data_IF_876899372503
#
_entry.id   IF_876899372503
#
_cell.length_a   1.000
_cell.length_b   1.000
_cell.length_c   1.000
_cell.angle_alpha   90.00
_cell.angle_beta   90.00
_cell.angle_gamma   90.00
#
_symmetry.space_group_name_H-M   'P 1'
#
loop_
_entity.id
_entity.type
_entity.pdbx_description
1 polymer ?
#
# COMPACT_ATOMS: atom_id res chain seq x y z
N UNK A 1 28.66 6.57 -18.05
CA UNK A 1 27.37 6.21 -17.81
C UNK A 1 26.96 5.29 -16.55
N UNK A 2 26.59 5.84 -15.49
CA UNK A 2 25.40 5.61 -14.55
C UNK A 2 24.25 5.10 -14.79
N UNK A 3 24.27 3.41 -14.74
CA UNK A 3 22.77 2.57 -14.73
C UNK A 3 21.95 3.54 -13.97
N UNK A 4 20.93 4.22 -14.51
CA UNK A 4 19.88 4.43 -13.74
C UNK A 4 19.21 3.34 -12.97
N UNK A 5 19.00 2.80 -11.52
CA UNK A 5 18.10 1.89 -11.00
C UNK A 5 16.98 1.68 -10.94
N UNK A 6 16.16 1.00 -11.81
CA UNK A 6 14.89 1.42 -12.20
C UNK A 6 13.93 0.40 -10.55
N UNK A 7 13.63 1.03 -10.17
CA UNK A 7 12.26 0.30 -9.38
C UNK A 7 11.30 -1.04 -10.06
N UNK A 8 11.57 -2.22 -9.80
CA UNK A 8 10.95 -3.20 -10.30
C UNK A 8 10.08 -4.47 -9.57
N UNK A 9 10.17 -4.23 -8.02
CA UNK A 9 9.92 -5.20 -7.17
C UNK A 9 9.05 -3.85 -6.23
N UNK A 10 7.83 -4.98 -5.78
CA UNK A 10 6.82 -4.42 -4.43
C UNK A 10 6.81 -5.25 -3.66
N UNK A 11 7.09 -5.05 -2.03
CA UNK A 11 6.64 -5.47 -1.05
C UNK A 11 5.22 -4.58 -0.72
N UNK A 12 4.46 -6.08 -0.25
CA UNK A 12 2.87 -6.18 0.47
C UNK A 12 2.85 -6.28 1.83
N UNK A 13 3.09 -5.42 2.92
CA UNK A 13 2.75 -5.83 4.21
C UNK A 13 1.60 -6.33 4.83
N UNK A 14 1.48 -7.66 4.79
CA UNK A 14 -0.08 -8.40 4.84
C UNK A 14 -0.28 -9.11 6.30
N UNK A 15 0.80 -9.15 6.85
CA UNK A 15 0.78 -9.86 8.15
C UNK A 15 -0.08 -9.60 9.40
N UNK A 16 -0.97 -8.52 9.51
CA UNK A 16 -1.16 -8.17 10.52
C UNK A 16 -2.62 -8.67 10.60
N UNK A 17 -2.77 -8.56 12.15
CA UNK A 17 -4.76 -8.65 12.54
C UNK A 17 -5.86 -8.44 11.99
N UNK A 18 -5.90 -7.35 11.66
CA UNK A 18 -6.73 -6.86 11.24
C UNK A 18 -7.78 -6.39 12.37
N UNK A 19 -7.60 -6.41 13.91
CA UNK A 19 -8.57 -6.34 14.89
C UNK A 19 -9.79 -4.98 14.58
N UNK A 20 -9.42 -4.12 13.87
CA UNK A 20 -10.33 -2.85 13.26
C UNK A 20 -11.73 -3.47 12.69
N UNK A 21 -11.33 -4.60 12.07
CA UNK A 21 -12.78 -5.41 11.45
C UNK A 21 -13.46 -6.27 12.23
N UNK A 22 -13.10 -6.37 13.29
CA UNK A 22 -13.73 -7.90 13.91
C UNK A 22 -15.31 -7.58 14.24
N UNK A 23 -15.70 -8.66 13.86
CA UNK A 23 -15.80 -10.14 14.28
C UNK A 23 -15.51 -10.64 12.58
N UNK A 24 -15.30 -9.80 11.14
CA UNK A 24 -15.12 -10.43 10.13
C UNK A 24 -13.70 -10.61 9.79
N UNK A 25 -12.52 -10.10 10.04
CA UNK A 25 -11.85 -11.00 10.44
C UNK A 25 -10.99 -11.53 11.12
N UNK A 26 -12.00 -12.06 12.10
CA UNK A 26 -11.49 -13.63 12.77
C UNK A 26 -10.98 -14.73 11.66
N UNK A 27 -11.62 -14.85 10.15
CA UNK A 27 -11.12 -15.59 9.49
C UNK A 27 -11.30 -15.18 8.31
N UNK A 28 -11.00 -14.04 7.90
CA UNK A 28 -10.77 -13.47 6.72
C UNK A 28 -9.66 -12.80 7.02
N UNK A 29 -8.71 -12.51 6.02
CA UNK A 29 -7.50 -11.29 5.91
C UNK A 29 -8.23 -9.80 6.15
N UNK A 30 -7.79 -8.91 6.39
CA UNK A 30 -8.65 -7.67 6.42
C UNK A 30 -8.02 -7.36 4.94
N UNK A 31 -6.91 -7.46 4.29
CA UNK A 31 -6.28 -7.39 2.66
C UNK A 31 -7.77 -8.33 1.71
N UNK A 32 -8.60 -8.99 1.96
CA UNK A 32 -9.40 -10.10 1.31
C UNK A 32 -10.99 -8.89 1.38
N UNK A 33 -10.77 -8.09 2.80
CA UNK A 33 -12.10 -7.91 2.48
C UNK A 33 -12.74 -6.75 1.19
N UNK A 34 -13.60 -6.86 0.54
CA UNK A 34 -13.95 -6.34 -0.62
C UNK A 34 -14.38 -5.05 -0.75
N UNK A 35 -13.94 -4.21 -1.78
CA UNK A 35 -14.40 -2.90 -2.25
C UNK A 35 -15.51 -3.30 -2.84
N UNK A 36 -16.73 -3.21 -3.16
CA UNK A 36 -17.86 -4.01 -4.34
C UNK A 36 -17.58 -5.07 -4.63
N UNK A 37 -16.70 -5.60 -5.41
CA UNK A 37 -16.34 -7.21 -5.43
C UNK A 37 -15.10 -7.62 -5.51
N UNK A 38 -14.04 -6.75 -5.61
CA UNK A 38 -12.57 -6.96 -5.65
C UNK A 38 -11.84 -6.82 -4.32
N UNK A 39 -11.09 -7.66 -3.94
CA UNK A 39 -10.03 -7.63 -2.57
C UNK A 39 -9.34 -5.98 -2.96
N UNK A 40 -9.53 -5.44 -1.52
CA UNK A 40 -8.84 -4.42 -1.03
C UNK A 40 -7.02 -4.24 -1.90
N UNK A 41 -6.19 -5.64 -1.52
CA UNK A 41 -5.08 -6.17 -1.71
C UNK A 41 -4.62 -6.03 -3.63
N UNK A 42 -6.24 -6.33 -4.54
CA UNK A 42 -5.98 -6.36 -5.37
C UNK A 42 -6.05 -5.03 -6.04
N UNK A 43 -6.36 -3.84 -5.92
CA UNK A 43 -6.47 -2.75 -5.89
C UNK A 43 -4.73 -2.12 -5.97
N UNK A 44 -3.89 -2.77 -4.87
CA UNK A 44 -2.64 -2.28 -5.14
C UNK A 44 -1.88 -2.67 -5.94
N UNK A 45 -2.18 -4.38 -6.23
CA UNK A 45 -1.86 -5.01 -7.30
C UNK A 45 -1.89 -4.36 -8.35
N UNK A 46 -2.60 -3.84 -8.69
CA UNK A 46 -3.00 -3.34 -10.54
C UNK A 46 -2.55 -1.92 -10.36
N UNK A 47 -1.82 -1.54 -8.94
CA UNK A 47 -1.45 -0.05 -9.35
C UNK A 47 0.17 -0.51 -9.49
N UNK A 48 0.76 -1.37 -8.39
CA UNK A 48 2.25 -1.94 -8.95
C UNK A 48 2.19 -2.16 -10.59
N UNK A 49 1.26 -2.59 -11.00
CA UNK A 49 1.89 -3.25 -12.35
C UNK A 49 1.37 -2.37 -13.54
N UNK A 50 0.34 -1.78 -13.49
CA UNK A 50 0.59 -0.09 -13.80
C UNK A 50 1.29 0.64 -14.11
N UNK A 51 2.70 0.85 -12.49
CA UNK A 51 3.30 1.58 -12.66
C UNK A 51 4.70 0.64 -13.52
N UNK A 52 4.80 -0.11 -13.53
CA UNK A 52 5.85 -1.12 -14.38
C UNK A 52 6.62 -1.67 -13.72
N UNK A 53 6.21 -2.45 -12.24
CA UNK A 53 6.61 -3.14 -11.46
C UNK A 53 6.15 -4.80 -11.85
N UNK A 54 7.21 -5.49 -12.01
CA UNK A 54 7.25 -7.10 -12.29
C UNK A 54 7.31 -8.00 -11.56
N UNK A 55 7.45 -7.73 -10.69
CA UNK A 55 7.64 -8.50 -9.09
C UNK A 55 7.30 -7.79 -7.51
N UNK A 56 6.20 -9.08 -7.19
CA UNK A 56 5.34 -8.66 -5.63
C UNK A 56 6.01 -9.53 -4.68
N UNK A 57 6.51 -8.77 -3.83
CA UNK A 57 6.51 -10.26 -2.45
C UNK A 57 5.45 -9.89 -1.61
N UNK A 58 4.81 -10.31 -1.03
CA UNK A 58 3.66 -10.68 -0.16
C UNK A 58 4.32 -10.62 1.06
N UNK A 59 4.27 -10.11 2.73
CA UNK A 59 4.25 -10.47 3.83
C UNK A 59 3.57 -11.22 4.25
N UNK A 60 3.25 -12.57 4.27
CA UNK A 60 2.20 -12.88 5.00
C UNK A 60 2.67 -13.03 6.66
N UNK A 61 1.28 -13.45 7.02
CA UNK A 61 1.04 -14.19 8.62
C UNK A 61 0.07 -15.54 8.66
N UNK A 62 -0.07 -15.57 9.86
CA UNK A 62 -1.11 -17.17 10.13
C UNK A 62 -2.18 -17.10 9.75
N UNK A 63 -2.77 -17.35 9.20
CA UNK A 63 -4.30 -17.47 8.72
C UNK A 63 -4.61 -16.41 7.38
N UNK A 64 -3.81 -16.42 6.82
CA UNK A 64 -3.34 -15.43 5.48
C UNK A 64 -3.69 -16.44 4.22
N UNK A 65 -4.02 -17.60 4.30
CA UNK A 65 -3.85 -18.67 2.96
C UNK A 65 -4.74 -18.17 2.24
N UNK A 66 -6.00 -17.32 2.32
CA UNK A 66 -6.88 -16.30 1.03
C UNK A 66 -6.40 -15.60 0.49
N UNK A 67 -5.47 -15.04 0.80
CA UNK A 67 -4.39 -13.97 0.18
C UNK A 67 -3.95 -14.55 -1.23
N UNK A 68 -3.43 -16.22 -0.76
CA UNK A 68 -2.49 -16.93 -1.52
C UNK A 68 -3.51 -17.75 -3.23
N UNK A 69 -4.60 -18.20 -2.22
CA UNK A 69 -5.89 -18.80 -3.23
C UNK A 69 -6.13 -17.54 -3.82
N UNK A 70 -6.72 -16.34 -3.73
CA UNK A 70 -6.65 -15.54 -4.19
C UNK A 70 -6.23 -15.45 -5.85
N UNK A 71 -4.69 -15.28 -5.57
CA UNK A 71 -4.01 -15.17 -7.12
C UNK A 71 -3.32 -16.04 -7.74
N UNK A 72 -3.78 -17.72 -6.97
CA UNK A 72 -3.12 -18.83 -7.67
C UNK A 72 -4.30 -19.41 -8.75
N UNK A 73 -4.22 -20.18 -9.54
CA UNK A 73 -4.69 -20.97 -10.33
C UNK A 73 -6.27 -21.52 -9.44
N UNK A 74 -7.31 -21.29 -9.29
CA UNK A 74 -8.39 -22.16 -9.02
C UNK A 74 -9.17 -23.20 -9.73
N UNK A 75 -8.22 -24.67 -10.25
CA UNK A 75 -8.59 -25.27 -11.12
C UNK A 75 -9.97 -25.57 -10.65
N UNK A 76 -10.75 -26.39 -9.85
CA UNK A 76 -12.05 -26.47 -9.66
C UNK A 76 -13.28 -25.64 -10.29
N UNK A 77 -12.87 -24.08 -9.82
CA UNK A 77 -13.70 -22.89 -10.53
C UNK A 77 -13.71 -23.01 -12.11
N UNK A 78 -12.61 -22.88 -12.40
CA UNK A 78 -12.33 -22.43 -13.78
C UNK A 78 -12.92 -23.53 -14.85
N UNK A 79 -12.71 -25.07 -14.21
CA UNK A 79 -13.17 -25.94 -15.25
C UNK A 79 -14.68 -25.95 -15.26
N UNK A 80 -14.84 -26.40 -13.86
CA UNK A 80 -16.92 -25.35 -13.90
C UNK A 80 -17.29 -24.68 -14.73
N UNK A 81 -16.57 -23.18 -14.80
CA UNK A 81 -16.88 -22.29 -15.79
C UNK A 81 -16.94 -22.39 -17.16
N UNK A 82 -15.69 -23.19 -17.48
CA UNK A 82 -15.69 -23.90 -18.52
C UNK A 82 -16.86 -24.34 -19.34
N UNK A 83 -16.54 -25.78 -18.35
CA UNK A 83 -17.90 -26.42 -18.61
C UNK A 83 -19.37 -26.05 -18.52
N UNK A 84 -19.70 -24.41 -18.29
CA UNK A 84 -21.16 -24.10 -18.28
C UNK A 84 -21.40 -23.23 -19.02
N UNK A 85 -20.06 -23.05 -20.00
CA UNK A 85 -19.55 -21.94 -21.32
C UNK A 85 -19.86 -20.40 -20.18
N UNK A 86 -19.37 -20.11 -18.98
CA UNK A 86 -19.55 -18.72 -18.18
C UNK A 86 -18.03 -18.17 -18.98
N UNK A 87 -17.39 -17.86 -20.24
CA UNK A 87 -16.80 -17.38 -21.01
C UNK A 87 -16.07 -15.97 -20.09
N UNK A 88 -17.02 -15.09 -19.37
CA UNK A 88 -16.26 -13.84 -19.02
C UNK A 88 -15.64 -14.59 -17.37
N UNK A 89 -16.86 -14.75 -16.98
CA UNK A 89 -15.88 -15.28 -15.94
C UNK A 89 -15.10 -15.88 -15.31
N UNK A 90 -14.59 -17.00 -16.56
CA UNK A 90 -13.56 -17.30 -16.47
C UNK A 90 -12.49 -16.74 -16.90
N UNK A 91 -12.39 -16.01 -18.00
CA UNK A 91 -11.74 -14.68 -18.52
C UNK A 91 -10.91 -14.02 -17.09
N UNK A 92 -12.45 -13.77 -16.54
CA UNK A 92 -12.04 -13.18 -14.98
C UNK A 92 -10.84 -13.49 -13.51
N UNK A 93 -11.50 -14.98 -14.20
CA UNK A 93 -10.71 -15.71 -12.50
C UNK A 93 -9.15 -15.73 -13.60
N UNK A 94 -8.92 -16.17 -14.39
CA UNK A 94 -7.56 -16.37 -15.25
C UNK A 94 -6.80 -14.92 -15.09
N UNK A 95 -7.58 -13.84 -15.18
CA UNK A 95 -6.97 -12.97 -15.15
C UNK A 95 -6.30 -12.24 -14.35
N UNK A 96 -6.73 -12.79 -12.79
CA UNK A 96 -6.23 -12.80 -11.22
C UNK A 96 -5.32 -13.57 -11.29
N UNK A 97 -5.00 -14.52 -11.85
CA UNK A 97 -4.28 -15.72 -11.12
C UNK A 97 -2.67 -15.28 -12.54
N UNK A 98 -3.12 -14.96 -13.35
CA UNK A 98 -2.10 -14.55 -14.64
C UNK A 98 -1.34 -13.34 -14.34
N UNK A 99 -2.00 -11.91 -13.37
CA UNK A 99 -1.42 -10.76 -13.62
C UNK A 99 0.02 -10.17 -13.13
N UNK A 100 0.82 -11.46 -12.38
CA UNK A 100 1.67 -10.92 -11.84
C UNK A 100 2.64 -12.21 -11.08
N UNK A 101 3.97 -12.08 -11.32
CA UNK A 101 4.62 -13.22 -10.12
C UNK A 101 4.76 -13.05 -9.30
N UNK A 102 4.03 -13.51 -8.48
CA UNK A 102 4.14 -13.29 -6.56
C UNK A 102 5.39 -14.19 -6.27
N UNK A 103 6.14 -14.00 -5.15
CA UNK A 103 6.57 -14.60 -3.65
C UNK A 103 5.94 -14.13 -2.57
N UNK A 104 6.56 -15.01 -1.51
CA UNK A 104 5.20 -14.84 -0.12
C UNK A 104 6.82 -15.44 0.90
N UNK A 105 6.63 -14.60 1.91
CA UNK A 105 7.29 -14.92 2.39
C UNK A 105 6.42 -14.68 4.00
N UNK A 106 7.04 -15.31 5.13
CA UNK A 106 6.31 -14.91 5.99
C UNK A 106 6.73 -14.56 7.10
N UNK A 107 5.95 -13.42 8.06
CA UNK A 107 6.54 -12.64 9.25
C UNK A 107 6.18 -13.50 9.99
N UNK A 108 6.53 -14.57 10.77
CA UNK A 108 6.62 -15.22 12.12
C UNK A 108 5.88 -14.61 13.53
N UNK A 109 6.19 -13.41 13.85
CA UNK A 109 6.03 -12.46 14.63
C UNK A 109 5.27 -11.17 14.28
N UNK A 110 4.45 -10.59 14.62
CA UNK A 110 3.72 -9.27 14.19
C UNK A 110 4.22 -8.14 14.96
N UNK A 111 5.66 -7.95 14.59
CA UNK A 111 6.48 -6.84 15.27
C UNK A 111 6.89 -5.66 14.82
N UNK A 112 5.38 -5.48 14.02
CA UNK A 112 5.40 -3.97 13.26
C UNK A 112 5.58 -4.15 12.00
N UNK A 113 5.56 -2.95 11.06
CA UNK A 113 5.65 -2.36 9.67
C UNK A 113 7.20 -2.68 9.18
N UNK A 114 8.34 -2.01 10.36
CA UNK A 114 9.53 -2.09 9.71
C UNK A 114 9.85 -3.73 9.60
N UNK A 115 9.36 -4.43 10.45
CA UNK A 115 9.88 -5.87 10.99
C UNK A 115 9.12 -6.41 8.83
N UNK A 116 7.93 -6.49 9.11
CA UNK A 116 7.27 -6.85 7.70
C UNK A 116 8.14 -6.80 6.39
N UNK A 117 9.16 -5.60 6.40
CA UNK A 117 9.84 -5.20 5.20
C UNK A 117 10.93 -5.66 5.47
N UNK A 118 11.99 -5.95 6.60
CA UNK A 118 12.79 -6.71 6.69
C UNK A 118 12.64 -7.97 6.38
N UNK A 119 11.68 -8.53 6.37
CA UNK A 119 11.32 -10.27 6.31
C UNK A 119 11.63 -10.37 4.67
N UNK A 120 11.59 -9.24 3.99
CA UNK A 120 11.42 -9.14 2.27
C UNK A 120 13.03 -9.26 2.31
N UNK A 121 13.55 -8.72 2.58
CA UNK A 121 15.12 -8.41 2.29
C UNK A 121 15.60 -9.88 1.27
N UNK A 122 15.50 -10.83 1.42
CA UNK A 122 16.33 -11.92 1.13
C UNK A 122 15.51 -12.32 -0.75
N UNK A 123 14.38 -11.49 -1.20
CA UNK A 123 13.65 -11.36 -1.81
C UNK A 123 14.06 -10.28 -3.07
N UNK A 124 13.92 -9.45 -2.22
CA UNK A 124 14.49 -7.84 -2.71
C UNK A 124 15.93 -7.60 -3.13
N UNK A 125 16.70 -7.96 -2.35
CA UNK A 125 18.02 -8.02 -2.75
C UNK A 125 18.67 -6.54 -2.68
N UNK A 126 19.80 -6.07 -3.75
CA UNK A 126 20.25 -4.82 -3.95
C UNK A 126 19.53 -3.98 -4.83
N UNK A 127 18.06 -4.00 -4.73
CA UNK A 127 17.46 -3.13 -5.99
C UNK A 127 16.55 -2.14 -4.68
N UNK A 128 16.37 -1.16 -5.87
CA UNK A 128 15.37 0.09 -4.98
C UNK A 128 13.57 -1.03 -4.86
N UNK A 129 13.05 -0.59 -4.06
CA UNK A 129 11.94 -1.53 -3.99
C UNK A 129 10.67 -0.69 -3.95
N UNK A 130 9.33 -0.73 -4.40
CA UNK A 130 8.27 0.07 -3.69
C UNK A 130 7.59 -0.90 -2.49
N UNK A 131 6.82 -0.09 -1.78
CA UNK A 131 6.02 -0.68 -0.73
C UNK A 131 5.06 -0.07 -0.13
N UNK A 132 3.81 -1.13 -0.68
CA UNK A 132 2.23 -0.91 -0.42
C UNK A 132 1.52 -1.01 -0.11
N UNK A 133 0.75 -0.46 0.93
CA UNK A 133 -0.01 -0.89 2.26
C UNK A 133 -1.58 -1.06 1.69
N UNK A 134 -2.09 -2.66 1.71
CA UNK A 134 -2.75 -2.82 1.08
C UNK A 134 -4.40 -2.29 1.18
N UNK A 135 -4.03 -1.42 2.57
CA UNK A 135 -5.46 -1.18 3.21
C UNK A 135 -5.67 0.49 2.82
N UNK A 136 -4.84 1.15 2.07
CA UNK A 136 -4.71 2.22 1.40
C UNK A 136 -4.74 2.36 -0.18
N UNK A 137 -5.82 2.28 -0.38
CA UNK A 137 -6.45 2.21 -1.81
C UNK A 137 -6.72 3.89 -2.79
N UNK A 138 -5.39 4.11 -3.59
CA UNK A 138 -5.79 5.32 -4.27
C UNK A 138 -6.34 5.44 -5.37
N UNK A 139 -7.12 6.19 -5.55
CA UNK A 139 -7.79 6.16 -7.15
C UNK A 139 -6.82 7.53 -7.85
N UNK A 140 -6.37 7.40 -8.87
CA UNK A 140 -5.90 8.33 -9.80
C UNK A 140 -5.58 8.25 -11.01
N UNK A 141 -5.85 8.90 -11.63
CA UNK A 141 -5.74 8.86 -13.25
C UNK A 141 -4.10 8.07 -14.00
N UNK A 142 -3.41 8.79 -13.22
CA UNK A 142 -1.78 7.93 -13.31
C UNK A 142 -1.81 7.52 -12.11
N UNK A 143 -1.61 6.36 -11.30
CA UNK A 143 -1.47 5.18 -10.49
C UNK A 143 -0.16 6.34 -9.53
N UNK A 144 -0.52 6.26 -8.36
CA UNK A 144 -0.09 7.18 -7.23
C UNK A 144 1.74 6.08 -7.28
N UNK A 145 1.94 5.14 -7.11
CA UNK A 145 3.50 4.93 -7.20
C UNK A 145 4.08 5.10 -8.55
N UNK A 146 3.61 5.21 -9.92
CA UNK A 146 3.93 5.48 -11.29
C UNK A 146 4.42 7.26 -11.22
N UNK A 147 3.62 7.88 -10.48
CA UNK A 147 4.21 9.61 -10.35
C UNK A 147 5.49 9.78 -9.31
N UNK A 148 5.43 8.31 -8.31
CA UNK A 148 6.73 8.56 -7.76
C UNK A 148 7.66 8.02 -8.32
N UNK A 149 7.69 6.54 -9.03
CA UNK A 149 8.79 6.26 -9.90
C UNK A 149 9.21 7.54 -10.88
N UNK A 150 8.48 8.27 -11.52
CA UNK A 150 8.66 9.23 -12.49
C UNK A 150 10.35 10.13 -11.81
N UNK A 151 9.23 10.65 -10.24
CA UNK A 151 10.44 11.24 -9.83
C UNK A 151 11.43 10.40 -8.96
N UNK A 152 11.41 9.44 -8.68
CA UNK A 152 12.73 8.57 -8.27
C UNK A 152 13.71 8.03 -9.36
N UNK A 153 13.26 8.56 -11.22
CA UNK A 153 14.24 8.31 -12.10
C UNK A 153 14.97 9.15 -11.94
N UNK A 154 14.17 10.79 -11.62
CA UNK A 154 14.99 11.73 -11.31
C UNK A 154 16.20 12.10 -10.12
N UNK A 155 15.71 11.65 -8.64
CA UNK A 155 16.54 11.99 -7.66
C UNK A 155 17.13 10.68 -7.09
N UNK A 156 16.77 9.63 -7.57
CA UNK A 156 17.48 8.06 -7.22
C UNK A 156 17.58 7.84 -6.05
N UNK A 157 16.72 8.47 -4.97
CA UNK A 157 16.61 8.34 -3.32
C UNK A 157 15.24 8.05 -3.05
N UNK A 158 15.31 7.37 -1.21
CA UNK A 158 14.52 6.72 -0.85
C UNK A 158 13.16 8.33 -1.09
N UNK A 159 11.65 7.72 -1.02
CA UNK A 159 10.56 8.75 -1.68
C UNK A 159 9.54 8.33 -0.44
N UNK A 160 8.71 9.01 -0.17
CA UNK A 160 7.22 8.11 0.92
C UNK A 160 6.30 9.70 0.36
N UNK A 161 5.56 8.67 0.02
CA UNK A 161 3.91 9.61 -0.29
C UNK A 161 3.92 9.98 0.90
N UNK A 162 2.93 11.47 1.11
CA UNK A 162 2.71 12.38 2.00
C UNK A 162 1.13 12.54 1.36
N UNK A 163 0.19 13.43 2.22
CA UNK A 163 -1.14 13.37 2.34
C UNK A 163 -1.13 14.67 3.31
N UNK A 164 -1.55 16.34 3.32
CA UNK A 164 -1.81 16.75 4.05
C UNK A 164 -3.32 16.21 4.86
N UNK A 165 -2.73 15.98 6.16
CA UNK A 165 -4.13 15.49 7.14
C UNK A 165 -3.89 17.06 8.51
N UNK A 166 -5.36 17.24 8.42
CA UNK A 166 -5.47 18.41 9.35
C UNK A 166 -6.21 17.57 10.64
N UNK A 167 -6.54 18.52 11.93
CA UNK A 167 -6.73 17.91 13.10
C UNK A 167 -6.07 16.86 13.94
N UNK A 168 -6.96 16.26 14.77
CA UNK A 168 -6.02 15.04 15.69
C UNK A 168 -6.19 13.99 14.75
N UNK A 169 -6.58 13.84 13.51
CA UNK A 169 -6.34 12.86 12.67
C UNK A 169 -4.76 12.31 12.86
N UNK A 170 -3.87 13.37 12.16
CA UNK A 170 -2.68 13.08 12.31
C UNK A 170 -1.87 12.09 13.16
N UNK A 171 -2.21 12.34 14.21
CA UNK A 171 -1.79 11.36 15.26
C UNK A 171 -1.87 9.67 14.75
N UNK A 172 -2.59 9.44 13.95
CA UNK A 172 -2.51 8.00 13.70
C UNK A 172 -1.33 7.81 12.42
N UNK A 173 -0.62 8.49 12.05
CA UNK A 173 0.39 8.57 10.71
C UNK A 173 1.68 9.17 11.25
N UNK A 174 2.72 8.58 10.57
CA UNK A 174 4.04 9.10 10.71
C UNK A 174 4.11 10.45 9.79
N UNK A 175 4.77 11.72 10.53
CA UNK A 175 4.48 13.20 9.95
C UNK A 175 6.02 13.33 9.33
N UNK A 176 6.24 13.79 8.41
CA UNK A 176 7.37 14.43 8.08
C UNK A 176 7.58 15.83 8.53
N UNK A 177 9.08 16.49 8.32
CA UNK A 177 9.38 17.86 8.40
C UNK A 177 10.06 17.42 7.03
N UNK A 178 10.32 18.99 6.71
CA UNK A 178 10.68 18.98 5.02
C UNK A 178 10.39 20.16 4.68
N UNK A 179 11.06 20.50 3.78
CA UNK A 179 10.82 21.74 2.62
C UNK A 179 10.41 21.60 1.30
N UNK A 180 9.18 22.47 0.34
CA UNK A 180 9.75 22.06 -0.69
C UNK A 180 10.54 22.43 -1.73
N UNK A 181 11.00 21.53 -2.51
CA UNK A 181 11.65 21.65 -3.85
C UNK A 181 11.99 22.71 -4.62
N UNK A 182 12.68 23.37 -4.86
CA UNK A 182 12.08 24.95 -5.66
C UNK A 182 11.83 24.36 -6.97
N UNK A 183 11.94 23.71 -7.91
CA UNK A 183 11.38 23.81 -8.97
C UNK A 183 10.19 22.61 -9.03
N UNK A 184 10.17 21.51 -8.20
CA UNK A 184 8.84 20.46 -8.15
C UNK A 184 7.96 21.03 -6.07
N UNK A 185 6.96 21.53 -6.25
CA UNK A 185 6.68 21.89 -5.47
C UNK A 185 5.49 20.84 -4.49
N UNK A 186 5.48 19.53 -5.26
CA UNK A 186 4.87 18.47 -4.64
C UNK A 186 5.90 17.76 -3.89
N UNK A 187 7.55 18.04 -4.34
CA UNK A 187 8.34 17.18 -3.77
C UNK A 187 8.90 18.48 -2.07
N UNK A 188 9.23 17.27 -1.61
CA UNK A 188 9.57 18.04 -0.06
C UNK A 188 10.97 16.87 0.25
N UNK A 189 12.09 18.23 0.15
CA UNK A 189 13.56 17.77 0.84
C UNK A 189 13.31 17.35 2.30
N UNK A 190 12.99 16.42 3.12
CA UNK A 190 13.31 15.55 4.17
C UNK A 190 14.15 15.91 4.99
N UNK A 191 13.72 16.62 6.37
CA UNK A 191 14.95 17.11 7.39
C UNK A 191 14.57 16.16 8.57
N UNK A 192 13.63 15.89 8.63
CA UNK A 192 13.14 14.48 10.01
C UNK A 192 12.16 13.75 9.50
N UNK A 193 11.64 13.29 10.52
CA UNK A 193 10.40 12.11 10.43
C UNK A 193 10.03 11.72 12.20
N UNK A 194 8.56 11.53 12.51
CA UNK A 194 8.04 11.43 13.83
C UNK A 194 7.02 10.68 13.49
N UNK A 195 6.85 9.10 14.12
CA UNK A 195 5.80 8.24 14.44
C UNK A 195 4.62 8.77 15.33
N UNK A 196 3.61 9.15 15.07
CA UNK A 196 2.29 9.24 15.42
C UNK A 196 2.62 10.12 16.82
N UNK A 197 2.77 11.63 16.18
CA UNK A 197 3.34 12.64 17.25
C UNK A 197 1.73 13.25 17.69
N UNK A 198 1.55 13.40 18.77
CA UNK A 198 0.90 14.14 19.28
C UNK A 198 0.49 15.27 18.25
N UNK A 199 -0.57 15.53 18.21
CA UNK A 199 -1.50 17.33 17.20
C UNK A 199 -0.63 18.57 17.64
N UNK A 200 -0.20 18.79 18.78
CA UNK A 200 0.33 19.86 18.94
C UNK A 200 2.41 19.42 18.56
N UNK A 201 2.43 18.53 18.76
CA UNK A 201 3.78 17.84 18.41
C UNK A 201 4.18 17.42 16.98
N UNK A 202 3.45 17.50 16.11
CA UNK A 202 3.58 17.27 14.56
C UNK A 202 4.57 18.40 13.78
N UNK A 203 5.28 17.99 13.56
CA UNK A 203 6.23 19.10 12.59
C UNK A 203 5.44 20.10 11.57
N UNK A 204 4.68 19.60 10.90
CA UNK A 204 3.93 19.76 10.01
C UNK A 204 2.59 18.86 9.37
N UNK A 205 1.79 19.13 8.75
CA UNK A 205 0.32 18.96 8.34
C UNK A 205 0.46 17.38 7.01
N UNK A 206 2.15 17.19 6.91
CA UNK A 206 2.24 16.07 5.69
C UNK A 206 2.25 15.17 6.22
N UNK A 207 1.03 14.32 6.65
CA UNK A 207 1.39 12.89 7.16
C UNK A 207 1.80 11.74 5.84
N UNK A 208 2.73 10.90 6.33
CA UNK A 208 3.39 9.93 5.45
C UNK A 208 1.93 8.87 5.26
N UNK A 209 1.74 8.28 4.26
CA UNK A 209 0.73 7.48 3.61
C UNK A 209 1.35 5.90 3.15
N UNK A 210 0.49 5.72 2.80
CA UNK A 210 0.76 3.54 2.45
C UNK A 210 1.56 3.69 1.00
N UNK A 211 2.27 4.55 0.98
CA UNK A 211 2.83 4.09 -0.31
C UNK A 211 4.76 4.85 -0.35
N UNK A 212 5.56 3.95 -0.62
CA UNK A 212 7.16 4.14 -0.41
C UNK A 212 7.92 3.82 -1.66
N UNK A 213 9.10 4.39 -1.87
CA UNK A 213 9.77 3.57 -2.57
C UNK A 213 11.23 3.97 -1.74
N UNK A 214 11.79 2.80 -1.22
CA UNK A 214 12.95 2.83 -0.70
C UNK A 214 14.13 2.38 -1.13
N UNK A 215 15.64 2.56 -0.93
CA UNK A 215 16.49 1.80 -0.97
C UNK A 215 17.19 0.96 -0.59
N UNK A 216 17.97 -0.24 -0.95
CA UNK A 216 18.05 -1.38 0.12
C UNK A 216 18.64 -0.93 1.76
N UNK A 217 19.24 0.42 1.50
CA UNK A 217 20.18 0.54 2.78
C UNK A 217 19.13 0.40 4.12
N UNK A 218 17.58 0.86 3.34
CA UNK A 218 16.72 0.41 4.75
C UNK A 218 16.81 -0.47 5.43
N UNK A 219 17.22 -2.17 4.80
CA UNK A 219 17.83 -3.18 5.59
C UNK A 219 18.56 -3.16 6.34
N UNK A 220 19.55 -2.71 6.53
CA UNK A 220 20.84 -2.54 7.29
C UNK A 220 20.20 -1.71 8.21
N UNK A 221 19.26 -0.55 8.70
CA UNK A 221 19.12 0.43 9.51
C UNK A 221 17.83 -0.47 10.17
N UNK A 222 17.25 -0.77 9.80
CA UNK A 222 15.99 -1.61 10.28
C UNK A 222 16.49 -3.26 11.23
N UNK A 223 17.87 -3.60 10.53
CA UNK A 223 18.46 -5.04 11.65
C UNK A 223 18.60 -4.29 13.11
N UNK A 224 19.13 -3.01 13.25
CA UNK A 224 19.53 -2.29 14.03
C UNK A 224 18.90 -0.82 14.95
N UNK A 225 17.52 -0.90 13.94
CA UNK A 225 16.55 0.07 14.56
C UNK A 225 16.32 -0.67 16.00
N UNK A 226 15.96 0.29 17.34
CA UNK A 226 15.04 -0.31 18.24
C UNK A 226 13.97 -0.37 17.96
N UNK A 227 13.04 -0.97 19.21
CA UNK A 227 11.64 -1.34 19.11
C UNK A 227 11.21 -0.09 19.84
N UNK A 228 10.49 0.47 18.67
CA UNK A 228 9.52 1.92 18.94
C UNK A 228 8.07 1.63 20.00
N UNK A 229 7.33 3.05 19.28
CA UNK A 229 5.64 3.22 19.65
C UNK A 229 5.28 1.64 19.18
N UNK A 230 4.63 1.52 20.58
CA UNK A 230 3.85 -0.09 20.75
C UNK A 230 4.77 -1.28 21.13
N UNK A 231 6.17 -1.08 21.05
CA UNK A 231 7.00 -2.17 21.26
C UNK A 231 7.05 -3.22 19.40
N UNK A 232 6.99 -2.20 18.41
CA UNK A 232 7.19 -2.41 17.38
C UNK A 232 8.51 -1.95 16.20
N UNK A 233 8.91 -2.67 15.24
CA UNK A 233 9.49 -1.95 14.45
C UNK A 233 9.23 -1.26 13.91
N UNK A 234 9.24 0.28 13.91
CA UNK A 234 8.28 1.13 13.35
C UNK A 234 9.34 1.05 11.81
N UNK A 235 8.89 1.52 10.41
CA UNK A 235 9.18 1.67 9.35
C UNK A 235 9.95 3.19 9.27
N UNK A 236 8.98 4.08 10.07
CA UNK A 236 9.48 5.63 9.94
C UNK A 236 10.47 5.89 10.76
N UNK A 237 10.83 5.23 12.04
CA UNK A 237 12.23 4.99 12.65
C UNK A 237 13.46 4.74 11.42
N UNK A 238 13.10 3.70 10.60
CA UNK A 238 14.14 3.13 10.12
C UNK A 238 14.86 4.07 9.05
N UNK A 239 13.45 4.97 8.18
CA UNK A 239 13.43 5.86 7.18
C UNK A 239 14.10 6.68 7.56
N UNK A 240 14.02 7.38 9.35
CA UNK A 240 14.59 8.59 9.82
C UNK A 240 15.71 8.37 9.97
N UNK A 241 16.56 7.03 10.17
CA UNK A 241 18.08 6.55 10.32
C UNK A 241 18.47 6.82 8.36
N UNK A 242 17.77 6.49 7.70
CA UNK A 242 18.22 6.87 6.30
C UNK A 242 18.35 8.48 6.14
N UNK A 243 18.06 9.07 7.32
CA UNK A 243 18.30 10.85 6.50
C UNK A 243 20.10 11.34 7.48
N UNK A 244 20.73 10.36 7.81
CA UNK A 244 21.66 10.43 8.23
C UNK A 244 22.86 10.21 7.04
N UNK A 245 22.66 9.04 5.96
CA UNK A 245 23.55 8.69 4.68
C UNK A 245 22.70 8.92 4.24
N UNK A 246 21.60 9.37 3.29
CA UNK A 246 21.14 9.69 2.52
C UNK A 246 19.97 10.71 2.02
N UNK A 247 19.79 11.12 1.05
CA UNK A 247 18.19 12.30 1.01
C UNK A 247 17.38 11.09 1.59
N UNK A 248 16.18 12.12 1.93
CA UNK A 248 15.08 11.38 1.71
C UNK A 248 13.70 12.53 1.21
N UNK A 249 13.03 12.51 0.52
CA UNK A 249 12.21 12.98 0.02
C UNK A 249 10.59 12.49 0.37
N UNK A 250 9.97 13.60 0.84
CA UNK A 250 8.22 12.91 0.28
C UNK A 250 7.60 13.70 -0.66
N UNK A 251 6.96 12.99 -1.10
CA UNK A 251 6.11 13.42 -2.60
C UNK A 251 4.42 13.17 -2.04
N UNK A 252 3.89 14.72 -2.74
CA UNK A 252 2.73 14.99 -2.30
C UNK A 252 1.78 14.39 -4.01
N UNK A 253 1.41 13.07 -3.90
CA UNK A 253 0.39 12.69 -5.30
C UNK A 253 -0.50 13.50 -5.58
N UNK A 254 -1.18 13.54 -6.76
CA UNK A 254 -2.23 13.72 -7.64
C UNK A 254 -3.23 12.11 -7.28
N UNK A 255 -4.66 12.49 -6.62
CA UNK A 255 -5.70 11.67 -6.82
C UNK A 255 -6.36 11.66 -5.76
N UNK A 256 -7.00 10.96 -4.95
CA UNK A 256 -7.58 10.44 -4.05
C UNK A 256 -7.79 9.32 -3.16
N UNK A 257 -7.16 9.31 -1.91
CA UNK A 257 -6.73 8.39 -1.00
C UNK A 257 -7.61 7.73 -0.63
N UNK A 258 -8.29 6.69 -0.15
CA UNK A 258 -9.44 5.81 0.63
C UNK A 258 -8.56 5.20 1.36
N UNK A 259 -8.71 5.53 2.80
CA UNK A 259 -8.69 4.65 3.97
C UNK A 259 -9.02 3.43 4.66
N UNK A 260 -8.98 2.19 3.51
CA UNK A 260 -9.94 1.19 3.64
C UNK A 260 -9.51 0.36 5.08
N UNK A 261 -8.29 0.63 5.44
CA UNK A 261 -8.00 0.70 6.98
C UNK A 261 -8.64 0.70 8.45
N UNK A 262 -9.94 1.20 8.62
CA UNK A 262 -10.86 1.01 9.10
C UNK A 262 -12.56 1.21 8.16
N UNK A 263 -13.63 1.55 9.16
CA UNK A 263 -15.12 0.61 9.04
C UNK A 263 -15.29 2.09 8.54
N UNK A 264 -15.03 3.48 8.48
CA UNK A 264 -15.76 4.07 7.74
C UNK A 264 -15.06 4.87 6.83
N UNK A 265 -13.68 4.16 6.62
CA UNK A 265 -13.08 4.81 5.46
C UNK A 265 -13.88 4.05 4.46
N UNK A 266 -13.43 2.13 4.67
CA UNK A 266 -14.11 1.43 3.89
C UNK A 266 -15.37 1.67 3.07
N UNK A 267 -16.36 1.97 4.11
CA UNK A 267 -17.75 2.03 3.96
C UNK A 267 -17.90 3.56 2.68
N UNK A 268 -16.75 4.48 2.99
CA UNK A 268 -16.81 5.35 1.97
C UNK A 268 -16.12 5.09 0.53
N UNK A 269 -15.29 4.22 0.39
CA UNK A 269 -14.85 3.90 -0.32
C UNK A 269 -15.46 2.75 -1.18
N UNK A 270 -16.22 2.12 -0.90
CA UNK A 270 -17.25 1.38 -0.73
C UNK A 270 -18.10 1.62 -1.95
N UNK A 271 -18.91 2.91 -1.40
CA UNK A 271 -19.65 4.05 -2.05
C UNK A 271 -19.19 4.32 -3.34
N UNK A 272 -17.98 5.07 -2.97
CA UNK A 272 -17.37 5.60 -4.62
C UNK A 272 -16.89 4.91 -5.42
N UNK A 273 -16.31 3.55 -4.74
CA UNK A 273 -15.84 2.76 -6.21
C UNK A 273 -17.24 2.34 -6.72
N UNK A 274 -18.55 1.74 -5.67
CA UNK A 274 -19.37 1.70 -6.69
C UNK A 274 -20.31 2.47 -7.78
N UNK A 275 -20.26 3.99 -7.05
CA UNK A 275 -20.82 5.01 -7.87
C UNK A 275 -19.74 5.19 -9.70
N UNK A 276 -18.65 4.72 -9.31
CA UNK A 276 -17.45 4.92 -10.30
C UNK A 276 -18.11 3.67 -11.62
N UNK A 277 -18.49 2.72 -11.02
CA UNK A 277 -18.57 1.38 -11.62
C UNK A 277 -20.01 2.25 -13.16
N UNK A 278 -19.26 1.26 -14.66
CA UNK A 278 -20.39 1.24 -15.67
C UNK A 278 -21.94 0.59 -15.17
N UNK A 279 -21.58 -0.39 -14.88
CA UNK A 279 -22.18 -1.61 -14.49
C UNK A 279 -23.35 -1.65 -12.98
N UNK A 280 -22.92 -0.85 -12.06
CA UNK A 280 -23.76 -0.28 -10.55
C UNK A 280 -23.92 0.73 -10.38
N UNK A 281 -23.29 1.85 -11.18
CA UNK A 281 -23.20 2.96 -10.49
C UNK A 281 -24.48 3.42 -11.26
N UNK A 282 -25.23 3.75 -12.27
CA UNK A 282 -26.93 4.36 -12.39
C UNK A 282 -27.41 3.86 -12.00
N UNK A 283 -27.46 2.64 -11.24
CA UNK A 283 -28.66 1.46 -10.34
C UNK A 283 -28.21 1.89 -9.11
N UNK A 284 -27.38 2.11 -8.27
CA UNK A 284 -26.68 2.37 -6.95
C UNK A 284 -26.96 4.02 -6.59
N UNK A 285 -27.17 4.92 -7.73
CA UNK A 285 -27.24 6.47 -7.64
C UNK A 285 -28.60 6.93 -7.49
N UNK A 286 -29.66 5.92 -7.89
CA UNK A 286 -30.89 6.18 -8.16
C UNK A 286 -31.39 5.52 -6.37
N UNK A 287 -31.00 4.35 -6.44
CA UNK A 287 -31.36 3.59 -5.35
C UNK A 287 -30.42 4.95 -3.80
N UNK A 288 -29.80 5.48 -3.45
CA UNK A 288 -28.65 6.19 -2.46
C UNK A 288 -29.84 7.75 -2.87
N UNK A 289 -30.28 8.10 -3.60
CA UNK A 289 -31.68 9.03 -3.58
C UNK A 289 -32.99 8.60 -2.44
N UNK A 290 -33.25 7.57 -2.60
CA UNK A 290 -33.89 7.18 -1.73
C UNK A 290 -33.90 6.76 -0.57
N UNK A 291 -32.63 6.96 -0.13
CA UNK A 291 -32.31 6.15 1.31
C UNK A 291 -32.50 7.95 1.90
N UNK A 292 -33.14 7.39 3.01
CA UNK A 292 -33.73 8.95 4.42
C UNK A 292 -32.45 8.85 5.09
N UNK A 293 -31.88 9.86 5.47
CA UNK A 293 -30.72 9.91 6.33
C UNK A 293 -31.52 11.17 7.86
#
# INVERSE_FOLDING_TARGET
MSTQTKVRKAIFPAAGFGTRFLPATKSIPKEMLALVDKPIIQYGVEEVLAAGCDQIVIVTGRGKSAIEDHFDVSYELECTLEKRGKTDLLALSRQVSQMVRLSYVRQKEAMGLGHAVLMARDLVGDEPFAVILPDDVIDAETPCLKQMMDVFEEVQSSIVATQVIEGDAISAYGVLDGKPVPDNPRLFDVSGLVEKPKPSDAPSKNAIIGRYILTPKIFDLLEHTPLGAGGELQLTDGIKGLLETEKVYGYSFEGVRHDAGDKFGMLKATVEFALKRDDLGPQFREYLKTVRL
#
